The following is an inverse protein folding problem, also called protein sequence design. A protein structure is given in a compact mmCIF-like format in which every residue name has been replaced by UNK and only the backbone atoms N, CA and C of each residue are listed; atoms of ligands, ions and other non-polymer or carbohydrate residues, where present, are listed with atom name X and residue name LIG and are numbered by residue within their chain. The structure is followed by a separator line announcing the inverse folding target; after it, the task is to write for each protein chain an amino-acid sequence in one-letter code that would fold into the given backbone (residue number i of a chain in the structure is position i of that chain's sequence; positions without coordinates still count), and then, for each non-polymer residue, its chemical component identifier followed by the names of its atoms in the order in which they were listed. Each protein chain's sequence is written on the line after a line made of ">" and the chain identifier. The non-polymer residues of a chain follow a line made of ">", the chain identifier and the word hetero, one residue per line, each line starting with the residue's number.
data_IF_783763164206
#
_entry.id   IF_783763164206
#
_cell.length_a   1.000
_cell.length_b   1.000
_cell.length_c   1.000
_cell.angle_alpha   90.00
_cell.angle_beta   90.00
_cell.angle_gamma   90.00
#
_symmetry.space_group_name_H-M   'P 1'
#
loop_
_entity.id
_entity.type
_entity.pdbx_description
1 polymer ?
#
# COMPACT_ATOMS: atom_id res chain seq x y z
N UNK A 1 -11.40 -37.78 -26.39
CA UNK A 1 -10.76 -38.39 -24.91
C UNK A 1 -10.31 -37.58 -24.17
N UNK A 2 -11.40 -37.16 -23.47
CA UNK A 2 -10.94 -36.28 -22.15
C UNK A 2 -11.09 -37.26 -20.66
N UNK A 3 -9.90 -37.28 -20.15
CA UNK A 3 -9.54 -37.89 -18.78
C UNK A 3 -10.37 -37.09 -17.66
N UNK A 4 -10.68 -37.82 -16.60
CA UNK A 4 -11.57 -37.45 -15.52
C UNK A 4 -10.33 -36.52 -14.92
N UNK A 5 -10.81 -35.52 -14.25
CA UNK A 5 -9.93 -35.05 -13.08
C UNK A 5 -9.92 -36.07 -12.17
N UNK A 6 -8.70 -36.16 -11.45
CA UNK A 6 -8.15 -36.77 -10.40
C UNK A 6 -8.91 -36.20 -8.84
N UNK A 7 -10.15 -36.79 -8.34
CA UNK A 7 -10.75 -36.27 -7.15
C UNK A 7 -9.65 -36.37 -6.09
N UNK A 8 -9.02 -34.70 -5.45
CA UNK A 8 -7.72 -34.91 -4.55
C UNK A 8 -8.75 -35.52 -3.70
N UNK A 9 -8.45 -36.36 -2.60
CA UNK A 9 -8.51 -37.10 -1.41
C UNK A 9 -8.89 -36.25 -0.17
N UNK A 10 -9.22 -35.50 0.57
CA UNK A 10 -9.07 -34.40 1.42
C UNK A 10 -8.57 -35.28 2.42
N UNK A 11 -6.96 -35.18 2.80
CA UNK A 11 -6.38 -35.54 3.70
C UNK A 11 -7.31 -34.98 4.60
N UNK A 12 -6.85 -35.95 6.12
CA UNK A 12 -7.73 -35.82 7.78
C UNK A 12 -6.70 -34.37 8.45
N UNK A 13 -7.07 -33.29 7.55
CA UNK A 13 -6.34 -32.00 8.29
C UNK A 13 -6.73 -31.85 9.33
N UNK A 14 -5.77 -31.95 10.62
CA UNK A 14 -6.42 -31.50 11.47
C UNK A 14 -7.21 -29.93 12.16
N UNK A 15 -7.85 -30.32 12.65
CA UNK A 15 -9.03 -28.72 12.76
C UNK A 15 -8.37 -27.93 13.05
N UNK A 16 -9.03 -27.02 12.40
CA UNK A 16 -7.24 -25.53 12.36
C UNK A 16 -8.24 -24.83 13.16
N UNK A 17 -6.95 -24.31 13.95
CA UNK A 17 -7.51 -23.53 15.19
C UNK A 17 -7.51 -22.18 14.47
N UNK A 18 -8.75 -21.19 14.98
CA UNK A 18 -9.03 -19.91 14.62
C UNK A 18 -8.62 -18.69 15.74
N UNK A 19 -8.15 -17.89 15.52
CA UNK A 19 -7.70 -16.72 16.25
C UNK A 19 -8.36 -15.80 15.70
N UNK A 20 -8.93 -15.27 16.67
CA UNK A 20 -10.08 -13.94 16.76
C UNK A 20 -9.41 -12.69 17.15
N UNK A 21 -9.72 -11.84 15.58
CA UNK A 21 -9.16 -10.74 15.47
C UNK A 21 -9.76 -9.48 16.29
N UNK A 22 -9.26 -9.03 17.75
CA UNK A 22 -9.75 -8.63 18.41
C UNK A 22 -8.56 -6.90 18.40
N UNK A 23 -9.25 -6.16 18.91
CA UNK A 23 -9.01 -4.23 18.62
C UNK A 23 -8.14 -3.60 17.58
N UNK A 24 -7.03 -3.26 17.35
CA UNK A 24 -6.51 -2.77 16.01
C UNK A 24 -6.45 -3.94 15.12
N UNK A 25 -5.96 -5.11 15.65
CA UNK A 25 -5.94 -6.52 14.20
C UNK A 25 -7.40 -6.22 13.71
N UNK A 26 -8.25 -6.45 14.29
CA UNK A 26 -9.97 -6.06 13.78
C UNK A 26 -9.99 -5.14 13.40
N UNK A 27 -10.08 -4.27 13.62
CA UNK A 27 -9.99 -2.64 12.84
C UNK A 27 -9.19 -2.27 11.56
N UNK A 28 -7.89 -2.76 11.37
CA UNK A 28 -7.38 -3.23 10.30
C UNK A 28 -7.69 -3.82 9.36
N UNK A 29 -8.57 -4.81 9.54
CA UNK A 29 -8.71 -5.54 8.63
C UNK A 29 -9.85 -5.24 7.99
N UNK A 30 -10.83 -4.81 8.86
CA UNK A 30 -12.10 -4.40 8.53
C UNK A 30 -11.76 -3.42 7.48
N UNK A 31 -10.80 -2.47 7.68
CA UNK A 31 -10.71 -1.04 6.98
C UNK A 31 -10.16 -1.53 5.48
N UNK A 32 -9.27 -2.67 5.69
CA UNK A 32 -8.86 -2.59 4.43
C UNK A 32 -9.15 -3.64 3.91
N UNK A 33 -10.53 -4.55 4.00
CA UNK A 33 -11.68 -5.26 3.46
C UNK A 33 -12.27 -4.17 2.91
N UNK A 34 -12.99 -3.13 3.40
CA UNK A 34 -13.61 -1.88 3.04
C UNK A 34 -12.76 -1.52 1.73
N UNK A 35 -11.63 -0.85 1.98
CA UNK A 35 -10.45 -0.74 0.91
C UNK A 35 -10.32 -0.91 -0.48
N UNK A 36 -10.92 -2.40 -0.24
CA UNK A 36 -10.19 -3.39 -1.15
C UNK A 36 -11.47 -3.52 -2.36
N UNK A 37 -12.46 -2.91 -2.08
CA UNK A 37 -13.72 -2.77 -2.66
C UNK A 37 -13.67 -1.87 -3.93
N UNK A 38 -13.04 -0.99 -3.84
CA UNK A 38 -12.98 0.09 -4.69
C UNK A 38 -11.96 -0.39 -5.71
N UNK A 39 -12.31 -0.47 -7.21
CA UNK A 39 -12.12 -0.61 -8.65
C UNK A 39 -9.94 -0.02 -8.22
N UNK A 40 -9.37 -0.75 -8.08
CA UNK A 40 -7.81 -0.21 -8.20
C UNK A 40 -7.10 -0.31 -9.35
N UNK A 41 -6.41 0.31 -9.87
CA UNK A 41 -5.53 -0.09 -10.98
C UNK A 41 -4.25 0.46 -10.32
N UNK A 42 -3.13 -0.25 -10.85
CA UNK A 42 -1.58 -0.27 -9.88
C UNK A 42 -0.74 0.39 -11.72
N UNK A 43 0.20 1.65 -10.91
CA UNK A 43 0.65 2.11 -11.77
C UNK A 43 2.11 2.11 -11.03
N UNK A 44 3.54 1.85 -11.62
CA UNK A 44 4.50 1.63 -11.64
C UNK A 44 5.72 2.27 -12.70
N UNK A 45 6.62 3.25 -11.48
CA UNK A 45 7.50 4.53 -12.20
C UNK A 45 8.96 3.73 -11.61
N UNK A 46 9.61 3.90 -12.54
CA UNK A 46 10.69 4.10 -12.10
C UNK A 46 11.71 5.15 -11.92
N UNK A 47 12.19 5.69 -10.77
CA UNK A 47 12.46 6.80 -10.41
C UNK A 47 14.22 6.99 -10.43
N UNK A 48 15.30 7.78 -10.16
CA UNK A 48 16.38 7.85 -10.36
C UNK A 48 16.37 8.80 -8.98
N UNK A 49 16.95 8.86 -7.65
CA UNK A 49 17.22 9.46 -6.74
C UNK A 49 18.34 9.76 -6.05
N UNK A 50 19.18 10.07 -7.18
CA UNK A 50 20.65 10.02 -6.85
C UNK A 50 20.85 11.50 -6.27
N UNK A 51 20.02 12.24 -6.58
CA UNK A 51 19.95 14.10 -6.07
C UNK A 51 19.46 13.66 -5.01
N UNK A 52 18.40 12.84 -4.88
CA UNK A 52 18.09 13.10 -3.13
C UNK A 52 18.51 12.41 -2.11
N UNK A 53 19.50 11.57 -2.30
CA UNK A 53 20.71 10.36 -1.68
C UNK A 53 22.17 11.54 -1.72
N UNK A 54 21.96 12.14 -2.17
CA UNK A 54 23.28 13.76 -2.30
C UNK A 54 22.74 14.60 -1.23
N UNK A 55 21.19 15.36 -1.34
CA UNK A 55 20.73 16.20 -0.38
C UNK A 55 20.94 15.46 0.78
N UNK A 56 20.36 14.42 1.07
CA UNK A 56 20.61 12.99 2.57
C UNK A 56 21.66 13.09 2.94
N UNK A 57 22.65 12.88 2.40
CA UNK A 57 23.87 13.10 3.02
C UNK A 57 24.59 13.99 3.14
N UNK A 58 24.42 15.37 2.27
CA UNK A 58 24.94 16.47 3.13
C UNK A 58 23.88 17.02 4.60
N UNK A 59 22.82 16.65 4.44
CA UNK A 59 21.72 16.83 5.48
C UNK A 59 22.53 16.43 6.92
N UNK A 60 22.68 14.89 6.89
CA UNK A 60 23.27 14.13 8.01
C UNK A 60 24.90 14.55 7.67
N UNK A 61 25.27 15.10 7.40
CA UNK A 61 26.45 15.55 7.81
C UNK A 61 26.78 17.25 8.34
N UNK A 62 25.46 17.68 8.46
CA UNK A 62 25.19 18.87 8.79
C UNK A 62 24.15 18.93 10.55
N UNK A 63 23.96 17.68 10.83
CA UNK A 63 23.04 16.63 11.86
C UNK A 63 21.58 16.55 11.61
N UNK A 64 21.31 16.66 10.79
CA UNK A 64 20.01 16.70 10.34
C UNK A 64 19.67 15.44 9.41
N UNK A 65 19.70 13.96 10.30
CA UNK A 65 18.97 12.90 9.99
C UNK A 65 17.65 12.75 9.48
N UNK A 66 17.61 13.08 7.48
CA UNK A 66 15.95 12.86 7.21
C UNK A 66 15.94 11.98 6.48
N UNK A 67 15.26 10.77 6.35
CA UNK A 67 14.95 9.53 5.34
C UNK A 67 14.44 9.98 3.82
N UNK A 68 14.95 9.18 3.00
CA UNK A 68 14.29 8.97 2.00
C UNK A 68 12.88 9.49 1.96
N UNK A 69 12.49 8.82 2.72
CA UNK A 69 10.78 8.86 2.56
C UNK A 69 10.04 10.23 2.74
N UNK A 70 11.13 11.40 3.87
CA UNK A 70 10.54 12.35 3.73
C UNK A 70 10.74 13.59 3.02
N UNK A 71 11.98 13.13 2.20
CA UNK A 71 12.06 13.59 0.75
C UNK A 71 10.84 13.45 -0.63
N UNK A 72 10.34 11.82 -0.31
CA UNK A 72 9.44 11.67 -1.21
C UNK A 72 8.19 12.59 -0.92
N UNK A 73 7.90 12.41 0.38
CA UNK A 73 6.68 12.90 1.04
C UNK A 73 6.69 14.75 0.95
N UNK A 74 8.13 15.22 0.50
CA UNK A 74 7.44 16.39 0.29
C UNK A 74 7.62 17.25 -1.04
N UNK A 75 8.10 15.82 -1.62
CA UNK A 75 7.92 15.99 -3.27
C UNK A 75 6.55 15.80 -3.78
N UNK A 76 6.09 14.80 -2.87
CA UNK A 76 4.13 14.54 -2.87
C UNK A 76 3.25 15.69 -2.26
N UNK A 77 3.30 16.18 -1.37
CA UNK A 77 3.02 17.59 -0.90
C UNK A 77 2.84 18.79 -2.07
N UNK A 78 3.83 19.05 -2.46
CA UNK A 78 4.34 19.61 -3.35
C UNK A 78 3.21 19.21 -4.94
N UNK A 79 3.54 18.02 -5.48
CA UNK A 79 2.57 17.62 -6.47
C UNK A 79 0.97 17.93 -6.46
N UNK A 80 0.81 17.36 -5.04
CA UNK A 80 -0.60 16.95 -4.78
C UNK A 80 -1.19 18.77 -4.79
N UNK A 81 -0.72 19.83 -4.71
CA UNK A 81 -0.89 21.09 -4.89
C UNK A 81 -1.37 21.30 -6.52
N UNK A 82 -0.66 21.04 -7.12
CA UNK A 82 -0.98 20.97 -8.93
C UNK A 82 -2.13 20.34 -9.63
N UNK A 83 -1.93 18.60 -8.49
CA UNK A 83 -2.92 17.99 -9.18
C UNK A 83 -4.36 17.92 -7.77
N UNK A 84 -4.83 18.81 -7.23
CA UNK A 84 -5.92 18.47 -6.51
C UNK A 84 -6.84 17.01 -6.64
N UNK A 85 -6.85 16.73 -7.96
CA UNK A 85 -7.80 15.88 -8.07
C UNK A 85 -7.19 14.27 -7.45
N UNK A 86 -6.04 14.30 -7.20
CA UNK A 86 -5.66 12.93 -7.08
C UNK A 86 -5.35 13.06 -4.92
N UNK A 87 -5.90 14.22 -4.53
CA UNK A 87 -6.06 14.24 -3.39
C UNK A 87 -7.59 14.71 -2.70
N UNK A 88 -8.43 14.09 -3.71
CA UNK A 88 -9.86 14.18 -3.44
C UNK A 88 -10.48 12.64 -2.86
N UNK A 89 -11.91 13.09 -2.74
CA UNK A 89 -13.00 12.60 -1.76
C UNK A 89 -13.96 12.22 -2.53
N UNK A 90 -14.00 11.05 -3.26
CA UNK A 90 -15.18 11.03 -4.02
C UNK A 90 -16.41 10.73 -3.04
N UNK A 91 -17.27 11.52 -3.78
CA UNK A 91 -18.62 11.29 -3.08
C UNK A 91 -20.08 11.39 -3.93
N UNK A 92 -20.90 10.55 -4.14
CA UNK A 92 -21.96 10.82 -4.85
C UNK A 92 -21.42 10.18 -6.29
N UNK A 93 -21.49 11.45 -6.95
CA UNK A 93 -21.02 11.91 -8.39
C UNK A 93 -19.82 12.68 -9.05
N UNK A 94 -19.58 13.34 -7.46
CA UNK A 94 -18.36 14.32 -7.13
C UNK A 94 -17.01 13.99 -6.80
N UNK A 95 -15.97 14.63 -7.19
CA UNK A 95 -14.63 14.51 -6.58
C UNK A 95 -14.50 15.72 -5.92
#
# INVERSE_FOLDING_TARGET
>A
MNAPASTVQAADVPAAQMIPLTGLRGAIARNMGQGWQIPRVLHSVEVDVSRCEALRRDLAAAGDKVSLTVLVLRALALTLREHPRLNALMRDKAV
#
